data_IF_498810422002
#
_entry.id   IF_498810422002
#
_cell.length_a   1.000
_cell.length_b   1.000
_cell.length_c   1.000
_cell.angle_alpha   90.00
_cell.angle_beta   90.00
_cell.angle_gamma   90.00
#
_symmetry.space_group_name_H-M   'P 1'
#
loop_
_entity.id
_entity.type
_entity.pdbx_description
1 polymer ?
#
# COMPACT_ATOMS: atom_id res chain seq x y z
N UNK A 1 -4.43 36.45 11.07
CA UNK A 1 -5.79 36.69 11.01
C UNK A 1 -6.16 36.83 9.89
N UNK A 2 -6.18 38.23 8.94
CA UNK A 2 -5.89 38.71 8.18
C UNK A 2 -5.57 38.18 6.94
N UNK A 3 -4.51 37.68 6.51
CA UNK A 3 -3.73 36.89 5.82
C UNK A 3 -4.65 35.42 5.64
N UNK A 4 -4.96 35.21 6.60
CA UNK A 4 -5.66 33.31 6.63
C UNK A 4 -6.91 34.32 5.69
N UNK A 5 -7.46 35.03 6.36
CA UNK A 5 -9.24 35.10 6.05
C UNK A 5 -9.09 35.72 4.49
N UNK A 6 -7.74 36.29 3.76
CA UNK A 6 -7.49 36.85 2.34
C UNK A 6 -7.50 35.55 1.46
N UNK A 7 -6.74 34.77 2.53
CA UNK A 7 -5.88 33.61 1.01
C UNK A 7 -7.48 32.42 1.21
N UNK A 8 -8.15 32.64 1.93
CA UNK A 8 -9.78 31.95 1.73
C UNK A 8 -10.70 31.99 0.50
N UNK A 9 -10.23 33.10 0.46
CA UNK A 9 -10.99 33.53 -0.73
C UNK A 9 -10.17 33.76 -2.12
N UNK A 10 -9.33 33.30 -2.01
CA UNK A 10 -8.53 33.02 -3.65
C UNK A 10 -9.05 31.66 -3.89
N UNK A 11 -9.69 31.78 -5.40
CA UNK A 11 -10.30 30.58 -6.15
C UNK A 11 -8.71 29.72 -6.36
N UNK A 12 -8.89 28.16 -5.59
CA UNK A 12 -7.56 27.29 -6.06
C UNK A 12 -7.85 26.79 -7.40
N UNK A 13 -6.79 27.09 -9.17
CA UNK A 13 -6.84 26.68 -10.24
C UNK A 13 -6.10 25.48 -10.48
N UNK A 14 -5.47 25.41 -9.57
CA UNK A 14 -4.32 24.42 -9.62
C UNK A 14 -3.81 23.38 -8.52
N UNK A 15 -3.88 22.55 -8.85
CA UNK A 15 -3.04 21.51 -7.56
C UNK A 15 -2.12 20.50 -7.84
N UNK A 16 -1.01 20.42 -6.77
CA UNK A 16 -0.02 19.29 -6.88
C UNK A 16 -0.11 18.04 -6.20
N UNK A 17 -0.48 17.04 -6.62
CA UNK A 17 -0.59 15.95 -6.00
C UNK A 17 0.91 14.72 -6.59
N UNK A 18 1.22 14.65 -5.05
CA UNK A 18 2.46 13.94 -4.55
C UNK A 18 2.62 12.69 -4.84
N UNK A 19 1.48 11.76 -5.67
CA UNK A 19 1.76 10.34 -6.36
C UNK A 19 1.76 10.63 -7.50
N UNK A 20 1.24 9.01 -7.51
CA UNK A 20 1.25 8.49 -9.48
C UNK A 20 -0.05 9.08 -9.62
N UNK A 21 -0.02 9.24 -11.01
CA UNK A 21 -1.46 9.46 -11.84
C UNK A 21 -2.55 8.31 -11.71
N UNK A 22 -3.68 8.27 -11.41
CA UNK A 22 -4.67 7.22 -11.14
C UNK A 22 -4.95 6.71 -12.52
N UNK A 23 -5.14 5.12 -12.99
CA UNK A 23 -5.07 4.77 -13.39
C UNK A 23 -6.68 4.42 -13.79
N UNK A 24 -7.69 4.95 -12.87
CA UNK A 24 -8.76 4.99 -12.82
C UNK A 24 -9.64 6.20 -13.26
N UNK A 25 -10.70 6.15 -14.32
CA UNK A 25 -11.94 7.30 -14.69
C UNK A 25 -12.12 7.77 -13.83
N UNK A 26 -12.55 7.22 -13.01
CA UNK A 26 -13.53 7.51 -11.29
C UNK A 26 -12.91 7.96 -10.49
N UNK A 27 -11.17 7.95 -10.46
CA UNK A 27 -10.99 8.82 -9.29
C UNK A 27 -10.93 9.89 -9.07
N UNK A 28 -11.18 9.93 -7.37
CA UNK A 28 -11.67 11.28 -6.45
C UNK A 28 -11.09 12.48 -6.83
N UNK A 29 -9.85 12.34 -8.12
CA UNK A 29 -8.67 13.31 -8.03
C UNK A 29 -9.36 13.69 -9.48
N UNK A 30 -9.76 13.49 -10.26
CA UNK A 30 -10.22 13.90 -11.71
C UNK A 30 -11.60 14.34 -11.26
N UNK A 31 -12.58 13.45 -11.06
CA UNK A 31 -13.87 13.88 -10.48
C UNK A 31 -13.94 15.57 -9.81
N UNK A 32 -13.12 15.87 -9.01
CA UNK A 32 -12.59 17.18 -8.63
C UNK A 32 -12.31 18.38 -9.58
N UNK A 33 -11.45 17.73 -10.31
CA UNK A 33 -10.68 18.39 -11.71
C UNK A 33 -11.78 18.83 -12.22
N UNK A 34 -12.70 18.22 -12.46
CA UNK A 34 -13.71 18.37 -13.30
C UNK A 34 -14.67 19.12 -12.84
N UNK A 35 -15.25 18.38 -11.87
CA UNK A 35 -16.27 19.19 -10.67
C UNK A 35 -16.02 21.18 -10.85
N UNK A 36 -15.08 21.33 -10.30
CA UNK A 36 -14.22 22.58 -10.11
C UNK A 36 -13.26 23.65 -11.31
N UNK A 37 -13.41 22.81 -12.47
CA UNK A 37 -12.48 22.99 -13.27
C UNK A 37 -11.30 23.63 -12.89
N UNK A 38 -10.65 22.47 -12.10
CA UNK A 38 -9.44 22.37 -12.11
C UNK A 38 -8.04 22.08 -12.48
N UNK A 39 -6.68 22.40 -12.82
CA UNK A 39 -5.44 21.74 -13.12
C UNK A 39 -5.04 20.88 -12.24
N UNK A 40 -5.03 19.50 -12.30
CA UNK A 40 -4.41 19.08 -11.05
C UNK A 40 -2.72 17.76 -12.31
N UNK A 41 -1.69 18.07 -11.62
CA UNK A 41 -1.12 17.62 -11.50
C UNK A 41 -0.04 16.76 -10.34
N UNK A 42 0.22 15.32 -11.42
CA UNK A 42 0.85 14.05 -10.11
C UNK A 42 2.20 14.20 -10.48
N UNK A 43 3.01 13.91 -9.42
CA UNK A 43 4.50 14.19 -9.32
C UNK A 43 4.54 13.34 -8.45
N UNK A 44 4.75 11.88 -8.38
CA UNK A 44 5.46 10.99 -7.33
C UNK A 44 7.16 11.45 -6.98
N UNK A 45 6.63 11.82 -5.80
CA UNK A 45 8.07 11.73 -4.94
C UNK A 45 8.57 10.74 -4.09
N UNK A 46 7.74 9.56 -4.21
CA UNK A 46 8.29 8.52 -3.33
C UNK A 46 8.08 7.26 -4.72
N UNK A 47 8.76 6.54 -4.67
CA UNK A 47 8.81 5.34 -5.14
C UNK A 47 9.24 3.97 -4.39
N UNK A 48 8.12 3.22 -4.59
CA UNK A 48 8.76 1.61 -3.65
C UNK A 48 9.26 0.57 -4.93
N UNK A 49 10.21 0.15 -4.25
CA UNK A 49 10.39 -0.85 -5.41
C UNK A 49 11.22 -2.32 -4.65
N UNK A 50 10.86 -3.25 -5.03
CA UNK A 50 10.88 -4.51 -4.46
C UNK A 50 12.51 -4.63 -4.25
N UNK A 51 12.62 -5.45 -2.92
CA UNK A 51 13.99 -5.73 -2.79
C UNK A 51 13.90 -6.86 -3.45
N UNK A 52 15.42 -7.30 -4.94
CA UNK A 52 15.65 -8.26 -5.14
C UNK A 52 16.43 -9.48 -4.12
N UNK A 53 15.30 -10.45 -4.65
CA UNK A 53 15.88 -11.85 -4.00
C UNK A 53 17.33 -12.40 -3.90
N UNK A 54 18.37 -11.44 -4.73
CA UNK A 54 20.32 -11.98 -4.23
C UNK A 54 20.27 -11.25 -3.09
N UNK A 55 19.91 -9.78 -2.95
CA UNK A 55 19.73 -8.97 -1.52
C UNK A 55 18.95 -9.49 -0.23
N UNK A 56 18.06 -9.95 -0.79
CA UNK A 56 17.93 -10.39 0.43
C UNK A 56 17.95 -12.11 0.69
N UNK A 57 18.78 -12.70 0.17
CA UNK A 57 19.44 -13.77 0.85
C UNK A 57 20.64 -13.80 1.32
N UNK A 58 21.02 -12.07 1.02
CA UNK A 58 22.39 -11.80 1.96
C UNK A 58 22.41 -11.77 3.45
N UNK A 59 20.82 -11.19 3.38
CA UNK A 59 20.17 -10.63 5.03
C UNK A 59 20.19 -12.36 5.87
N UNK A 60 20.28 -13.36 5.31
CA UNK A 60 20.26 -14.77 5.67
C UNK A 60 19.43 -14.80 6.32
N UNK A 61 18.02 -14.33 6.17
CA UNK A 61 16.32 -14.34 6.99
C UNK A 61 15.96 -15.73 6.67
N UNK A 62 15.49 -16.43 7.76
CA UNK A 62 15.28 -17.71 7.29
C UNK A 62 13.32 -17.41 7.37
N UNK A 63 12.41 -17.62 6.53
CA UNK A 63 10.96 -16.62 6.45
C UNK A 63 10.35 -17.90 7.19
N UNK A 64 10.68 -19.20 6.77
CA UNK A 64 10.13 -20.50 7.64
C UNK A 64 10.37 -20.79 8.82
N UNK A 65 11.05 -20.16 9.35
CA UNK A 65 11.49 -20.56 10.89
C UNK A 65 10.61 -19.31 11.77
N UNK A 66 10.14 -18.77 11.32
CA UNK A 66 9.01 -17.79 11.43
C UNK A 66 7.61 -18.32 11.82
N UNK A 67 6.73 -17.98 12.71
CA UNK A 67 5.20 -18.85 13.27
C UNK A 67 4.50 -17.48 12.54
N UNK A 68 4.57 -16.14 12.53
CA UNK A 68 3.51 -15.48 11.97
C UNK A 68 4.32 -14.17 11.35
N UNK A 69 3.67 -13.36 10.67
CA UNK A 69 4.06 -12.72 9.31
C UNK A 69 3.49 -11.31 10.07
N UNK A 70 3.83 -10.10 10.11
CA UNK A 70 3.28 -8.89 9.80
C UNK A 70 3.02 -8.36 8.73
N UNK A 71 2.11 -8.00 8.14
CA UNK A 71 2.12 -6.88 6.45
C UNK A 71 1.37 -5.46 7.66
N UNK A 72 1.96 -4.76 6.81
CA UNK A 72 1.81 -2.58 7.04
C UNK A 72 1.20 -2.24 5.74
N UNK A 73 1.21 -3.28 4.80
CA UNK A 73 0.55 -2.16 3.90
C UNK A 73 0.50 -3.48 2.72
N UNK A 74 -0.72 -2.65 1.61
CA UNK A 74 -0.64 -3.75 0.38
C UNK A 74 0.87 -4.07 -0.43
N UNK A 75 1.45 -3.13 -0.60
CA UNK A 75 3.04 -2.99 -0.83
C UNK A 75 3.97 -4.20 0.16
N UNK A 76 3.64 -4.28 0.85
CA UNK A 76 4.31 -5.09 1.85
C UNK A 76 4.19 -6.40 1.60
N UNK A 77 3.09 -6.96 1.22
CA UNK A 77 2.21 -8.24 0.80
C UNK A 77 2.55 -8.53 -0.48
N UNK A 78 2.91 -7.45 -1.65
CA UNK A 78 3.35 -8.13 -3.13
C UNK A 78 4.65 -7.79 -3.17
N UNK A 79 5.43 -7.55 -2.59
CA UNK A 79 6.92 -7.74 -2.63
C UNK A 79 7.40 -9.09 -1.34
N UNK A 80 6.88 -9.16 -0.69
CA UNK A 80 6.92 -10.29 0.25
C UNK A 80 6.78 -11.61 -0.40
N UNK A 81 5.38 -11.88 -1.38
CA UNK A 81 5.47 -13.12 -2.12
C UNK A 81 5.94 -12.87 -3.31
N UNK A 82 6.38 -11.90 -3.77
CA UNK A 82 7.61 -11.64 -5.13
C UNK A 82 8.51 -12.31 -4.73
N UNK A 83 9.21 -11.95 -3.11
CA UNK A 83 10.48 -12.45 -2.80
C UNK A 83 10.31 -14.63 -2.47
N UNK A 84 9.14 -14.52 -2.08
CA UNK A 84 8.78 -15.94 -2.05
C UNK A 84 8.90 -16.62 -3.21
N UNK A 85 8.42 -16.06 -4.18
CA UNK A 85 7.97 -16.68 -5.74
C UNK A 85 9.71 -16.86 -6.29
N UNK A 86 10.40 -15.52 -6.26
CA UNK A 86 11.78 -15.82 -6.54
C UNK A 86 12.91 -17.03 -5.46
N UNK A 87 11.99 -16.81 -4.48
CA UNK A 87 13.47 -18.50 -3.68
C UNK A 87 12.75 -19.38 -3.56
N UNK A 88 11.39 -19.52 -4.41
CA UNK A 88 10.58 -20.63 -4.13
C UNK A 88 10.20 -21.31 -2.64
N UNK A 89 9.64 -20.41 -2.58
CA UNK A 89 9.26 -20.60 -1.01
C UNK A 89 7.66 -20.53 -0.81
N UNK A 90 7.44 -21.97 -0.06
CA UNK A 90 5.58 -21.91 -0.25
C UNK A 90 5.77 -21.23 1.61
N UNK A 91 4.33 -20.84 1.76
CA UNK A 91 3.91 -20.86 3.06
C UNK A 91 2.95 -21.71 3.63
N UNK A 92 3.56 -22.41 5.03
CA UNK A 92 2.34 -23.16 5.70
C UNK A 92 1.54 -22.78 5.93
N UNK A 93 0.71 -23.53 5.98
CA UNK A 93 -0.79 -23.95 6.45
C UNK A 93 -1.23 -23.75 7.74
N UNK A 94 0.04 -23.56 8.67
CA UNK A 94 -0.39 -22.87 10.03
C UNK A 94 0.05 -21.50 10.01
N UNK A 95 0.76 -21.19 9.13
CA UNK A 95 1.30 -19.87 9.28
C UNK A 95 0.31 -18.51 9.80
N UNK A 96 0.68 -17.51 10.51
CA UNK A 96 0.04 -16.70 10.92
C UNK A 96 -0.02 -15.28 10.55
N UNK A 97 -0.67 -14.36 10.03
CA UNK A 97 -0.58 -13.42 9.39
C UNK A 97 -1.84 -12.41 10.44
N UNK A 98 -0.55 -11.21 10.49
CA UNK A 98 -1.32 -10.21 11.06
C UNK A 98 -1.07 -8.86 10.32
N UNK A 99 -2.25 -8.19 9.70
CA UNK A 99 -2.71 -7.44 9.10
C UNK A 99 -3.04 -5.88 9.81
N UNK A 100 -2.06 -4.70 9.44
CA UNK A 100 -2.66 -3.50 10.10
C UNK A 100 -3.94 -2.93 9.37
N UNK A 101 -4.65 -3.74 8.41
CA UNK A 101 -5.74 -3.02 8.13
C UNK A 101 -6.90 -3.92 7.52
N UNK A 102 -8.06 -3.76 7.64
CA UNK A 102 -8.97 -5.17 6.72
C UNK A 102 -8.80 -5.08 5.55
N UNK A 103 -8.28 -4.04 4.85
CA UNK A 103 -7.87 -3.53 3.20
C UNK A 103 -6.37 -4.55 3.20
N UNK A 104 -5.66 -4.40 4.00
CA UNK A 104 -4.23 -5.72 3.52
C UNK A 104 -4.94 -6.71 4.18
N UNK A 105 -5.83 -6.92 4.77
CA UNK A 105 -6.35 -8.59 5.08
C UNK A 105 -6.92 -8.86 3.62
N UNK A 106 -8.10 -8.14 3.07
CA UNK A 106 -8.49 -8.64 2.09
C UNK A 106 -7.66 -8.79 0.58
N UNK A 107 -6.54 -7.78 0.96
CA UNK A 107 -5.70 -8.00 -0.22
C UNK A 107 -4.60 -9.41 -0.31
N UNK A 108 -4.71 -9.65 1.31
CA UNK A 108 -3.43 -11.04 1.18
C UNK A 108 -4.42 -12.31 0.44
N UNK A 109 -6.03 -12.08 0.59
CA UNK A 109 -6.38 -13.35 -0.45
C UNK A 109 -5.82 -13.61 -2.18
N UNK A 110 -5.29 -12.71 -2.25
CA UNK A 110 -4.35 -12.45 -3.78
C UNK A 110 -3.66 -13.64 -4.00
N UNK A 111 -2.97 -14.09 -2.98
CA UNK A 111 -2.13 -14.69 -2.85
C UNK A 111 -2.05 -16.14 -1.80
N UNK A 112 -2.65 -16.44 -0.89
CA UNK A 112 -3.20 -17.43 0.55
C UNK A 112 -4.31 -17.23 0.37
N UNK A 113 -5.15 -18.72 0.93
CA UNK A 113 -6.61 -18.96 0.78
C UNK A 113 -6.94 -18.82 2.35
N UNK A 114 -7.58 -17.54 2.65
CA UNK A 114 -7.61 -17.38 3.93
C UNK A 114 -8.37 -18.09 4.44
N UNK A 115 -7.76 -18.23 6.03
CA UNK A 115 -8.35 -19.25 7.04
C UNK A 115 -8.80 -18.21 8.05
N UNK A 116 -9.95 -17.99 8.30
CA UNK A 116 -10.41 -17.01 9.51
C UNK A 116 -9.45 -17.07 10.94
N UNK A 117 -9.05 -18.40 11.48
CA UNK A 117 -8.44 -18.64 12.13
C UNK A 117 -6.95 -18.34 12.35
N UNK A 118 -6.52 -17.90 11.01
CA UNK A 118 -4.72 -17.42 11.24
C UNK A 118 -4.51 -16.66 10.41
N UNK A 119 -5.44 -15.27 10.06
CA UNK A 119 -5.41 -13.80 10.09
C UNK A 119 -6.18 -12.79 11.00
N UNK A 120 -5.51 -12.21 11.62
CA UNK A 120 -5.63 -11.11 12.33
C UNK A 120 -5.59 -9.47 11.44
N UNK A 121 -7.08 -8.81 12.16
CA UNK A 121 -6.34 -7.67 11.47
C UNK A 121 -6.85 -6.93 12.69
N UNK A 122 -5.89 -5.72 12.84
CA UNK A 122 -5.95 -4.31 13.49
C UNK A 122 -7.50 -3.41 12.75
N UNK A 123 -7.87 -2.87 14.14
CA UNK A 123 -9.59 -2.72 14.76
C UNK A 123 -9.38 -0.70 14.05
N UNK A 124 -7.94 -0.34 13.96
CA UNK A 124 -7.72 0.88 13.49
C UNK A 124 -6.47 1.44 13.35
N UNK A 125 -6.13 2.27 12.28
CA UNK A 125 -4.98 2.45 11.77
C UNK A 125 -3.95 2.98 13.07
N UNK A 126 -2.49 2.77 12.91
CA UNK A 126 -1.85 2.85 13.90
C UNK A 126 -1.49 4.64 13.73
#
# INVERSE_FOLDING_TARGET
>A
MSEIATDRMRKVKSILVTQEAPLDANSPYLKLAEKYNLKIDFRPFIQVEPVPGKEFRKQKIDILHHTAIIFTSRNAVDHFFHICQELKIEMPADMKYFCISEQTSNYLQKYIVIRKRKIFTGLKTA
#
